data_IF_794282644815
#
_entry.id   IF_794282644815
#
_cell.length_a   1.000
_cell.length_b   1.000
_cell.length_c   1.000
_cell.angle_alpha   90.00
_cell.angle_beta   90.00
_cell.angle_gamma   90.00
#
_symmetry.space_group_name_H-M   'P 1'
#
loop_
_entity.id
_entity.type
_entity.pdbx_description
1 polymer ?
#
# COMPACT_ATOMS: atom_id res chain seq x y z
N UNK A 1 30.50 41.23 8.16
CA UNK A 1 31.17 40.74 7.67
C UNK A 1 30.29 39.02 7.71
N UNK A 2 29.39 38.77 7.08
CA UNK A 2 28.34 37.65 7.58
C UNK A 2 29.21 36.58 7.83
N UNK A 3 28.73 35.73 9.07
CA UNK A 3 29.43 34.86 9.31
C UNK A 3 29.81 33.63 8.36
N UNK A 4 28.58 33.43 7.67
CA UNK A 4 29.19 32.73 6.29
C UNK A 4 30.59 32.60 5.56
N UNK A 5 30.72 34.27 5.41
CA UNK A 5 32.20 34.88 4.87
C UNK A 5 33.32 33.84 5.49
N UNK A 6 33.37 34.42 7.17
CA UNK A 6 34.38 33.85 7.78
C UNK A 6 34.57 32.31 7.70
N UNK A 7 33.74 31.33 7.78
CA UNK A 7 33.90 30.36 7.73
C UNK A 7 33.74 29.56 6.05
N UNK A 8 33.08 30.26 4.95
CA UNK A 8 33.84 29.67 3.77
C UNK A 8 35.51 30.00 3.90
N UNK A 9 35.85 31.56 4.25
CA UNK A 9 36.84 31.39 4.48
C UNK A 9 37.87 30.87 4.92
N UNK A 10 37.17 29.85 6.16
CA UNK A 10 38.11 29.12 7.01
C UNK A 10 38.17 27.75 6.38
N UNK A 11 37.23 27.29 5.53
CA UNK A 11 37.01 25.99 5.03
C UNK A 11 38.43 25.72 4.00
N UNK A 12 38.07 27.14 3.17
CA UNK A 12 39.24 27.57 2.34
C UNK A 12 40.63 27.62 3.06
N UNK A 13 40.79 28.48 3.99
CA UNK A 13 41.89 28.01 4.65
C UNK A 13 42.69 26.40 5.27
N UNK A 14 41.46 25.75 5.78
CA UNK A 14 41.47 24.54 6.16
C UNK A 14 41.58 23.32 5.07
N UNK A 15 41.95 23.68 4.03
CA UNK A 15 42.38 23.00 2.37
C UNK A 15 41.36 21.52 2.51
N UNK A 16 40.05 22.06 3.26
CA UNK A 16 39.04 20.99 2.81
C UNK A 16 39.03 20.35 1.32
N UNK A 17 38.95 19.56 0.89
CA UNK A 17 39.15 18.91 -0.95
C UNK A 17 38.12 19.97 -1.00
N UNK A 18 38.03 20.57 -2.60
CA UNK A 18 36.53 20.69 -3.48
C UNK A 18 35.59 19.78 -3.21
N UNK A 19 36.14 18.56 -3.58
CA UNK A 19 35.35 17.49 -3.35
C UNK A 19 35.88 16.32 -1.95
N UNK A 20 34.71 16.29 -1.26
CA UNK A 20 35.53 15.44 -0.23
C UNK A 20 33.75 14.17 0.00
N UNK A 21 34.26 13.16 -0.49
CA UNK A 21 33.59 12.02 -0.15
C UNK A 21 32.75 11.82 0.97
N UNK A 22 31.58 10.86 1.05
CA UNK A 22 30.92 10.44 2.54
C UNK A 22 32.03 10.16 3.70
N UNK A 23 32.93 9.61 3.06
CA UNK A 23 34.02 8.72 3.89
C UNK A 23 34.90 10.08 4.81
N UNK A 24 35.52 10.67 3.71
CA UNK A 24 35.71 11.57 4.32
C UNK A 24 35.42 12.87 4.96
N UNK A 25 34.23 13.31 4.83
CA UNK A 25 33.31 13.93 5.66
C UNK A 25 33.04 13.60 6.79
N UNK A 26 32.73 12.04 7.09
CA UNK A 26 32.18 11.71 8.14
C UNK A 26 34.02 11.29 9.24
N UNK A 27 34.56 11.01 8.13
CA UNK A 27 35.94 11.22 9.03
C UNK A 27 36.50 12.64 9.72
N UNK A 28 36.16 13.31 9.15
CA UNK A 28 36.57 15.13 9.08
C UNK A 28 35.81 15.42 10.25
N UNK A 29 34.41 15.11 10.62
CA UNK A 29 33.27 15.46 11.44
C UNK A 29 33.18 14.39 12.50
N UNK A 30 34.02 13.46 12.42
CA UNK A 30 34.27 12.74 13.90
C UNK A 30 35.57 12.88 14.48
N UNK A 31 36.34 12.95 14.20
CA UNK A 31 38.28 13.68 14.92
C UNK A 31 38.05 15.31 15.41
N UNK A 32 37.41 16.43 14.50
CA UNK A 32 37.63 17.40 15.96
C UNK A 32 36.73 18.55 15.07
N UNK A 33 35.13 18.37 16.49
CA UNK A 33 33.82 19.16 15.45
C UNK A 33 33.39 19.43 17.24
N UNK A 34 32.87 20.36 17.64
CA UNK A 34 32.37 20.95 18.48
C UNK A 34 31.03 20.54 18.17
N UNK A 35 29.80 20.59 18.66
CA UNK A 35 28.26 20.40 18.16
C UNK A 35 27.72 21.33 17.31
N UNK A 36 28.57 23.18 17.79
CA UNK A 36 28.37 23.57 16.83
C UNK A 36 29.25 23.97 15.47
N UNK A 37 30.44 23.57 15.19
CA UNK A 37 31.36 23.11 14.31
C UNK A 37 30.60 21.95 13.89
N UNK A 38 29.90 20.69 14.44
CA UNK A 38 29.15 20.21 13.33
C UNK A 38 27.86 20.76 12.93
N UNK A 39 27.01 21.48 13.58
CA UNK A 39 25.98 22.20 12.92
C UNK A 39 26.21 22.69 11.32
N UNK A 40 27.32 23.45 11.96
CA UNK A 40 27.71 24.66 10.52
C UNK A 40 27.65 23.94 9.45
N UNK A 41 28.99 23.10 9.64
CA UNK A 41 29.16 22.23 8.47
C UNK A 41 27.88 20.83 7.48
N UNK A 42 27.30 20.53 8.75
CA UNK A 42 25.96 20.14 8.31
C UNK A 42 24.89 20.88 7.61
N UNK A 43 24.77 21.87 7.82
CA UNK A 43 23.62 23.19 7.39
C UNK A 43 24.39 23.40 6.44
N UNK A 44 25.70 24.04 6.22
CA UNK A 44 26.33 24.83 4.61
C UNK A 44 26.50 23.39 3.67
N UNK A 45 26.49 21.98 4.01
CA UNK A 45 26.52 21.09 2.85
C UNK A 45 24.66 20.64 2.94
N UNK A 46 23.73 21.02 3.63
CA UNK A 46 22.05 20.72 3.33
C UNK A 46 22.43 22.80 2.51
N UNK A 47 22.26 23.71 2.48
CA UNK A 47 22.04 24.81 1.94
C UNK A 47 22.84 24.57 0.72
N UNK A 48 24.04 24.04 0.18
CA UNK A 48 24.85 23.96 -0.77
C UNK A 48 24.28 22.78 -1.41
N UNK A 49 24.06 21.64 -0.99
CA UNK A 49 23.80 20.01 -2.14
C UNK A 49 22.69 20.74 -2.30
N UNK A 50 21.39 20.91 -1.86
CA UNK A 50 20.14 20.72 -1.71
C UNK A 50 19.67 21.62 -2.53
N UNK A 51 20.65 22.90 -3.06
CA UNK A 51 19.86 24.37 -3.69
C UNK A 51 20.60 24.06 -5.15
N UNK A 52 22.00 23.18 -5.27
CA UNK A 52 22.43 23.92 -6.28
C UNK A 52 22.60 22.52 -7.29
N UNK A 53 22.42 21.53 -7.01
CA UNK A 53 22.26 20.36 -7.75
C UNK A 53 21.45 19.60 -7.74
N UNK A 54 20.61 19.17 -9.33
CA UNK A 54 19.76 17.83 -9.09
C UNK A 54 20.40 16.48 -8.87
N UNK A 55 21.37 16.80 -8.32
CA UNK A 55 22.03 15.60 -7.93
C UNK A 55 21.48 15.24 -6.28
N UNK A 56 21.09 14.66 -5.59
CA UNK A 56 20.37 14.24 -4.44
C UNK A 56 21.21 13.45 -3.43
N UNK A 57 22.31 13.37 -3.97
CA UNK A 57 23.04 12.67 -2.45
C UNK A 57 23.86 13.43 -1.38
N UNK A 58 23.16 13.12 -0.38
CA UNK A 58 23.36 13.30 1.19
C UNK A 58 23.91 12.31 1.93
N UNK A 59 24.85 12.14 2.59
CA UNK A 59 24.79 11.12 3.62
C UNK A 59 24.30 11.15 4.56
N UNK A 60 23.08 11.32 4.60
CA UNK A 60 22.08 11.33 5.64
C UNK A 60 22.44 10.12 6.92
N UNK A 61 22.56 8.79 6.53
CA UNK A 61 22.42 7.49 7.16
C UNK A 61 24.00 7.95 8.14
N UNK A 62 24.92 7.99 7.54
CA UNK A 62 26.14 8.32 8.24
C UNK A 62 26.04 9.18 9.24
N UNK A 63 25.71 10.61 8.51
CA UNK A 63 25.06 11.52 9.08
C UNK A 63 24.64 11.14 10.62
N UNK A 64 23.60 10.78 10.69
CA UNK A 64 22.76 10.71 11.68
C UNK A 64 23.09 9.30 12.67
N UNK A 65 24.17 8.53 12.08
CA UNK A 65 25.34 7.63 13.13
C UNK A 65 25.86 8.21 13.77
N UNK A 66 26.38 9.45 13.09
CA UNK A 66 27.62 9.94 13.73
C UNK A 66 26.86 11.15 14.99
N UNK A 67 25.92 11.63 14.67
CA UNK A 67 25.13 12.28 15.94
C UNK A 67 24.66 11.33 16.59
N UNK A 68 23.98 10.62 16.34
CA UNK A 68 23.44 9.08 17.66
C UNK A 68 25.00 8.94 18.09
N UNK A 69 26.17 8.81 17.57
CA UNK A 69 27.52 8.80 18.77
C UNK A 69 28.11 9.78 19.45
N UNK A 70 27.42 10.62 18.97
CA UNK A 70 27.64 12.33 19.66
C UNK A 70 26.96 12.19 21.34
N UNK A 71 25.65 12.03 20.90
CA UNK A 71 24.39 12.21 21.80
C UNK A 71 25.00 10.59 23.05
N UNK A 72 25.32 9.99 22.32
CA UNK A 72 25.88 8.30 23.06
C UNK A 72 26.71 8.72 24.34
N UNK A 73 28.17 9.47 23.49
CA UNK A 73 29.15 10.01 24.55
C UNK A 73 29.10 10.56 25.33
N UNK A 74 28.25 11.96 25.08
CA UNK A 74 27.42 12.60 26.07
C UNK A 74 26.49 12.48 27.09
N UNK A 75 25.67 11.85 26.99
CA UNK A 75 24.56 10.93 27.37
C UNK A 75 23.58 11.77 27.49
N UNK A 76 23.28 12.64 26.32
CA UNK A 76 22.21 13.67 26.33
C UNK A 76 22.56 14.17 25.01
N UNK A 77 21.40 14.69 24.46
CA UNK A 77 20.93 15.17 23.00
C UNK A 77 21.01 16.87 23.67
N UNK A 78 21.69 17.21 23.21
CA UNK A 78 21.82 19.08 23.08
C UNK A 78 21.22 19.85 22.18
N UNK A 79 20.84 21.09 22.33
CA UNK A 79 20.26 21.81 21.67
C UNK A 79 20.70 21.81 19.90
N UNK A 80 22.25 22.04 20.34
CA UNK A 80 22.62 21.62 18.77
C UNK A 80 22.54 20.28 17.93
N UNK A 81 22.59 19.53 18.69
CA UNK A 81 22.73 18.49 18.25
C UNK A 81 20.72 18.21 17.69
N UNK A 82 20.03 18.60 18.39
CA UNK A 82 18.80 18.49 18.09
C UNK A 82 18.49 19.50 16.40
N UNK A 83 19.56 20.53 16.39
CA UNK A 83 19.13 21.13 14.97
C UNK A 83 19.78 20.35 13.83
N UNK A 84 20.75 19.59 14.03
CA UNK A 84 21.19 19.02 13.24
C UNK A 84 20.71 17.75 12.82
N UNK A 85 19.44 17.08 13.72
CA UNK A 85 18.75 15.77 13.31
C UNK A 85 17.69 16.67 12.29
N UNK A 86 17.36 17.87 12.83
CA UNK A 86 16.24 18.58 12.12
C UNK A 86 16.51 18.78 10.63
N UNK A 87 17.48 19.03 10.31
CA UNK A 87 18.85 18.84 8.75
C UNK A 87 18.58 18.04 8.35
N UNK A 88 18.68 16.95 9.01
CA UNK A 88 18.62 15.42 8.75
C UNK A 88 17.53 14.84 8.08
N UNK A 89 16.21 15.69 8.56
CA UNK A 89 14.19 15.51 8.82
C UNK A 89 14.48 15.40 7.02
N UNK A 90 13.44 14.64 6.69
CA UNK A 90 13.26 14.92 5.24
C UNK A 90 11.55 14.64 4.70
N UNK A 91 10.75 14.40 6.35
CA UNK A 91 9.39 14.36 6.46
C UNK A 91 8.00 14.82 5.43
N UNK A 92 8.80 16.11 5.20
CA UNK A 92 8.41 17.26 4.55
C UNK A 92 8.64 17.01 3.03
N UNK A 93 9.71 16.15 2.21
CA UNK A 93 9.36 15.71 0.55
C UNK A 93 8.14 14.98 0.62
N UNK A 94 8.23 15.67 -0.72
CA UNK A 94 6.72 15.32 -1.70
C UNK A 94 6.47 13.35 -1.50
N UNK A 95 7.77 12.48 -1.68
CA UNK A 95 8.24 11.17 -1.52
C UNK A 95 9.05 10.80 -0.74
N UNK A 96 9.32 9.96 0.37
CA UNK A 96 10.18 9.67 1.02
C UNK A 96 10.60 8.17 0.73
N UNK A 97 11.79 7.08 0.04
CA UNK A 97 12.27 6.05 0.03
C UNK A 97 11.85 5.03 1.62
N UNK A 98 11.93 4.40 1.67
CA UNK A 98 12.31 3.38 2.88
C UNK A 98 13.08 3.25 3.76
N UNK A 99 14.69 3.65 3.08
CA UNK A 99 15.43 3.76 3.78
C UNK A 99 15.35 5.52 4.14
N UNK A 100 15.54 6.05 3.61
CA UNK A 100 15.34 7.64 4.28
C UNK A 100 13.99 7.66 5.29
N UNK A 101 12.73 7.27 5.41
CA UNK A 101 11.92 6.46 6.12
C UNK A 101 12.91 5.98 7.46
N UNK A 102 13.50 4.76 7.59
CA UNK A 102 14.23 4.61 8.38
C UNK A 102 14.86 5.43 9.36
N UNK A 103 15.64 6.23 8.54
CA UNK A 103 16.78 7.40 9.44
C UNK A 103 15.70 8.24 9.97
N UNK A 104 14.69 8.70 9.38
CA UNK A 104 13.62 9.44 9.86
C UNK A 104 12.54 9.56 11.25
N UNK A 105 12.75 8.05 11.46
CA UNK A 105 11.74 7.26 12.13
C UNK A 105 13.29 6.90 13.42
N UNK A 106 14.27 6.93 13.11
CA UNK A 106 14.83 7.00 14.21
C UNK A 106 15.58 8.46 14.69
N UNK A 107 15.25 9.72 13.63
CA UNK A 107 15.95 10.80 14.09
C UNK A 107 14.92 10.76 15.43
N UNK A 108 13.52 10.62 14.93
CA UNK A 108 12.07 10.76 15.75
C UNK A 108 12.22 10.29 17.28
N UNK A 109 12.89 8.82 17.01
CA UNK A 109 13.28 8.23 18.59
C UNK A 109 13.51 8.75 19.25
N UNK A 110 15.18 9.28 18.77
CA UNK A 110 16.65 10.23 19.05
C UNK A 110 16.19 11.25 19.89
N UNK A 111 14.96 12.06 19.35
CA UNK A 111 14.33 13.18 19.76
C UNK A 111 13.75 13.33 21.01
N UNK A 112 12.51 12.58 20.75
CA UNK A 112 11.48 12.39 21.51
C UNK A 112 11.19 11.25 22.49
N UNK A 113 11.98 10.28 22.36
CA UNK A 113 12.39 9.04 23.29
C UNK A 113 10.88 8.34 22.96
N UNK A 114 11.05 6.94 22.80
CA UNK A 114 9.87 5.81 22.31
C UNK A 114 10.40 4.74 21.90
N UNK A 115 9.44 3.72 21.96
CA UNK A 115 9.42 2.15 21.81
C UNK A 115 10.82 2.49 20.56
N UNK A 116 11.72 1.42 20.91
CA UNK A 116 12.66 1.21 19.19
C UNK A 116 12.30 0.66 18.19
N UNK A 117 11.23 0.48 18.17
CA UNK A 117 9.93 0.06 17.05
C UNK A 117 9.66 0.72 15.82
N UNK A 118 10.53 0.28 14.72
CA UNK A 118 10.58 0.98 13.21
C UNK A 118 8.48 1.48 12.76
N UNK A 119 8.23 1.65 13.56
CA UNK A 119 7.06 2.14 12.96
C UNK A 119 6.88 3.57 12.64
N UNK A 120 6.86 3.80 11.67
CA UNK A 120 6.32 5.60 11.65
C UNK A 120 5.26 6.06 11.99
N UNK A 121 5.10 7.46 12.88
CA UNK A 121 4.61 8.09 13.71
C UNK A 121 4.00 9.05 13.21
N UNK A 122 4.62 9.33 11.76
CA UNK A 122 4.28 10.50 10.73
C UNK A 122 2.63 10.38 10.31
N UNK A 123 2.05 9.18 9.79
CA UNK A 123 1.12 8.84 9.00
C UNK A 123 0.16 7.72 10.48
N UNK A 124 -1.29 8.32 10.17
CA UNK A 124 -2.01 7.77 10.76
C UNK A 124 -2.56 6.39 11.45
N UNK A 125 -1.99 5.51 9.93
CA UNK A 125 -1.67 4.03 10.46
C UNK A 125 -1.03 3.80 11.38
N UNK A 126 1.01 3.97 11.65
CA UNK A 126 1.58 4.44 12.29
C UNK A 126 1.38 4.31 13.68
N UNK A 127 0.35 6.09 13.75
CA UNK A 127 0.33 6.59 15.32
C UNK A 127 -0.31 5.08 15.95
N UNK A 128 -1.73 5.36 15.22
CA UNK A 128 -2.76 4.00 15.61
C UNK A 128 -2.18 3.00 15.98
N UNK A 129 -1.36 2.27 15.31
CA UNK A 129 -0.85 0.81 15.98
C UNK A 129 0.69 0.79 17.15
N UNK A 130 1.07 2.50 17.25
CA UNK A 130 2.10 2.29 18.06
C UNK A 130 1.15 2.92 19.34
N UNK A 131 0.11 3.73 19.15
CA UNK A 131 -0.99 3.46 20.03
C UNK A 131 -1.71 2.47 20.63
N UNK A 132 -1.91 1.26 19.70
CA UNK A 132 -2.90 0.03 20.62
C UNK A 132 -1.39 -0.71 20.82
N UNK A 133 -0.23 -1.04 20.76
CA UNK A 133 1.09 -2.05 21.25
C UNK A 133 1.06 -1.37 22.47
N UNK A 134 1.26 0.22 22.51
CA UNK A 134 1.39 0.85 24.13
C UNK A 134 0.03 0.34 25.08
N UNK A 135 -1.02 0.19 24.49
CA UNK A 135 -2.16 0.00 25.25
C UNK A 135 -2.53 -1.39 25.77
N UNK A 136 -1.68 -2.26 24.96
CA UNK A 136 -2.06 -3.99 25.48
C UNK A 136 -1.70 -4.48 26.87
N UNK A 137 -2.65 -4.67 27.94
CA UNK A 137 -2.27 -4.79 29.18
C UNK A 137 -1.54 -6.05 29.70
N UNK A 138 -1.72 -6.70 28.73
CA UNK A 138 -1.11 -8.41 29.04
C UNK A 138 -0.04 -8.48 28.57
N UNK A 139 1.42 -8.09 29.16
CA UNK A 139 2.90 -8.40 28.66
C UNK A 139 2.82 -9.60 27.64
N UNK A 140 2.19 -10.28 28.24
CA UNK A 140 2.56 -11.62 26.77
C UNK A 140 2.39 -11.30 25.09
N UNK A 141 0.68 -11.05 25.49
CA UNK A 141 0.26 -10.61 24.07
C UNK A 141 0.50 -9.07 23.48
N UNK A 142 1.30 -8.36 24.58
CA UNK A 142 2.33 -7.17 24.01
C UNK A 142 2.86 -7.60 23.37
N UNK A 143 4.26 -8.53 23.67
CA UNK A 143 5.30 -9.35 23.38
C UNK A 143 4.96 -9.84 21.86
N UNK A 144 3.53 -10.63 21.64
CA UNK A 144 3.45 -11.27 20.59
C UNK A 144 2.84 -10.14 19.70
N UNK A 145 1.87 -8.97 19.79
CA UNK A 145 1.66 -8.25 18.46
C UNK A 145 3.06 -7.43 18.38
N UNK A 146 3.70 -6.91 19.35
CA UNK A 146 5.25 -6.21 18.72
C UNK A 146 6.48 -7.35 18.24
N UNK A 147 6.19 -8.62 18.16
CA UNK A 147 6.65 -9.38 17.31
C UNK A 147 6.09 -9.80 16.17
N UNK A 148 5.06 -9.89 15.73
CA UNK A 148 4.01 -9.17 14.91
C UNK A 148 3.91 -8.23 13.64
N UNK A 149 3.98 -7.58 14.34
CA UNK A 149 4.30 -5.82 13.46
C UNK A 149 5.90 -5.42 13.18
N UNK A 150 6.65 -6.17 13.88
CA UNK A 150 8.15 -6.03 13.65
C UNK A 150 8.63 -7.11 12.20
N UNK A 151 7.76 -8.11 12.62
CA UNK A 151 7.95 -9.36 11.00
C UNK A 151 7.22 -8.47 9.96
N UNK A 152 6.12 -7.86 10.08
CA UNK A 152 5.68 -7.19 9.07
C UNK A 152 6.40 -5.89 8.23
N UNK A 153 7.19 -5.30 9.12
CA UNK A 153 7.90 -3.82 9.13
C UNK A 153 8.92 -4.25 8.08
N UNK A 154 9.08 -6.02 8.15
CA UNK A 154 10.30 -6.42 7.44
C UNK A 154 10.50 -7.21 6.41
N UNK A 155 8.46 -6.61 5.73
CA UNK A 155 8.43 -7.47 4.87
C UNK A 155 8.70 -7.36 3.56
N UNK A 156 9.80 -6.20 3.34
CA UNK A 156 10.52 -5.84 2.24
C UNK A 156 9.59 -4.99 1.22
N UNK A 157 9.88 -5.05 0.10
CA UNK A 157 9.33 -4.50 -1.34
C UNK A 157 8.38 -5.46 -2.10
N UNK A 158 8.96 -6.75 -2.24
CA UNK A 158 8.35 -7.74 -2.72
C UNK A 158 7.03 -7.94 -3.13
N UNK A 159 6.55 -8.16 -4.05
CA UNK A 159 4.61 -7.70 -3.76
C UNK A 159 4.41 -9.25 -3.28
N UNK A 160 5.23 -10.55 -3.47
CA UNK A 160 4.37 -11.66 -2.83
C UNK A 160 5.27 -12.18 -1.30
N UNK A 161 5.30 -12.92 -0.32
CA UNK A 161 5.70 -13.43 0.64
C UNK A 161 6.62 -14.40 0.49
N UNK A 162 7.68 -14.45 0.80
CA UNK A 162 8.66 -15.27 0.70
C UNK A 162 8.10 -16.51 1.49
N UNK A 163 8.71 -17.95 1.20
CA UNK A 163 8.08 -18.80 1.84
C UNK A 163 8.56 -18.83 3.08
N UNK A 164 9.54 -18.45 3.69
CA UNK A 164 10.43 -18.55 5.08
C UNK A 164 9.49 -17.31 5.35
N UNK A 165 9.26 -16.03 4.98
CA UNK A 165 9.16 -14.85 5.39
C UNK A 165 7.33 -15.51 6.43
N UNK A 166 6.52 -16.53 5.10
CA UNK A 166 5.46 -16.96 5.26
C UNK A 166 5.05 -17.77 6.60
N UNK A 167 6.10 -18.42 6.48
CA UNK A 167 5.98 -19.57 7.54
C UNK A 167 6.05 -18.86 8.74
N UNK A 168 7.08 -18.16 8.77
CA UNK A 168 7.20 -17.13 10.64
C UNK A 168 6.19 -16.60 10.34
N UNK A 169 5.54 -15.71 9.53
CA UNK A 169 4.18 -15.05 9.61
C UNK A 169 3.14 -15.64 10.54
N UNK A 170 2.49 -17.08 10.18
CA UNK A 170 2.22 -18.14 10.36
C UNK A 170 2.14 -18.42 11.89
N UNK A 171 3.30 -18.70 12.52
CA UNK A 171 3.41 -18.56 13.63
C UNK A 171 3.58 -17.76 14.60
N UNK A 172 3.85 -16.35 14.54
CA UNK A 172 3.12 -15.50 15.04
C UNK A 172 2.05 -14.80 15.51
N UNK A 173 0.81 -14.94 14.09
CA UNK A 173 -0.34 -14.88 14.16
C UNK A 173 -1.07 -16.32 15.36
N UNK A 174 -0.71 -17.40 14.67
CA UNK A 174 -1.58 -18.39 15.70
C UNK A 174 -0.80 -17.98 17.56
N UNK A 175 -0.21 -17.19 17.73
CA UNK A 175 0.24 -17.04 18.71
C UNK A 175 -0.98 -16.16 19.61
N UNK A 176 -1.29 -14.72 18.39
CA UNK A 176 -2.61 -14.03 19.13
C UNK A 176 -3.37 -14.50 19.12
N UNK A 177 -4.14 -13.98 20.09
CA UNK A 177 -5.74 -14.61 19.88
C UNK A 177 -6.80 -13.98 18.54
N UNK A 178 -7.03 -15.14 18.55
CA UNK A 178 -7.57 -15.29 16.50
C UNK A 178 -8.50 -14.08 16.26
N UNK A 179 -9.97 -13.68 17.38
CA UNK A 179 -10.90 -13.19 17.35
C UNK A 179 -10.45 -11.13 17.53
N UNK A 180 -9.05 -11.42 18.35
CA UNK A 180 -8.77 -10.38 18.23
C UNK A 180 -7.87 -9.69 17.45
N UNK A 181 -6.85 -10.83 16.84
CA UNK A 181 -6.49 -10.61 15.50
C UNK A 181 -7.26 -10.26 14.21
N UNK A 182 -8.57 -10.97 14.53
CA UNK A 182 -9.23 -10.25 12.88
C UNK A 182 -10.17 -9.02 13.08
N UNK A 183 -10.23 -8.66 15.00
CA UNK A 183 -11.13 -7.59 15.00
C UNK A 183 -9.94 -6.41 14.75
N UNK A 184 -8.57 -6.20 14.91
CA UNK A 184 -7.96 -5.12 14.66
C UNK A 184 -6.96 -5.01 13.20
N UNK A 185 -6.75 -6.52 12.08
CA UNK A 185 -7.18 -6.29 11.08
C UNK A 185 -8.10 -5.51 10.61
N UNK A 186 -9.13 -5.93 10.97
CA UNK A 186 -10.88 -5.40 10.07
C UNK A 186 -10.75 -3.54 10.49
N UNK A 187 -10.05 -3.27 11.86
CA UNK A 187 -10.26 -1.86 12.12
C UNK A 187 -8.91 -1.26 11.55
N UNK A 188 -7.80 -1.64 11.25
CA UNK A 188 -6.62 -1.00 10.65
C UNK A 188 -7.09 -0.50 8.88
N UNK A 189 -7.29 -1.39 8.45
CA UNK A 189 -7.71 -2.00 7.15
C UNK A 189 -9.23 -1.12 6.37
N UNK A 190 -9.80 -0.98 7.77
CA UNK A 190 -11.13 0.01 7.03
C UNK A 190 -10.64 1.38 7.30
N UNK A 191 -9.95 1.42 8.49
CA UNK A 191 -9.10 3.00 8.64
C UNK A 191 -8.63 3.30 7.39
N UNK A 192 -7.56 2.90 6.66
CA UNK A 192 -6.67 2.63 5.47
C UNK A 192 -7.66 2.85 4.63
N UNK A 193 -8.75 2.27 4.17
CA UNK A 193 -9.70 1.88 2.94
C UNK A 193 -10.68 3.62 3.14
N UNK A 194 -11.03 4.36 4.39
CA UNK A 194 -11.58 5.20 5.10
C UNK A 194 -10.77 6.42 4.28
N UNK A 195 -9.19 6.28 4.27
CA UNK A 195 -8.13 7.52 4.21
C UNK A 195 -8.11 8.07 2.88
N UNK A 196 -7.84 6.04 2.06
CA UNK A 196 -7.89 6.40 0.81
C UNK A 196 -9.36 7.03 0.06
N UNK A 197 -10.41 6.71 0.54
CA UNK A 197 -12.12 7.26 0.12
C UNK A 197 -11.68 8.90 0.69
N UNK A 198 -11.46 9.57 1.46
CA UNK A 198 -11.53 10.65 1.83
C UNK A 198 -10.20 11.31 0.58
N UNK A 199 -9.31 10.41 0.26
CA UNK A 199 -8.13 11.60 -0.63
C UNK A 199 -8.91 11.29 -2.03
N UNK A 200 -9.74 10.40 -2.38
CA UNK A 200 -10.58 10.22 -3.52
C UNK A 200 -11.91 11.25 -3.58
N UNK A 201 -12.73 11.79 -2.09
CA UNK A 201 -13.37 12.74 -2.05
C UNK A 201 -13.19 14.24 -2.07
N UNK A 202 -11.84 14.40 -1.76
CA UNK A 202 -11.31 16.07 -2.14
C UNK A 202 -10.86 16.03 -3.28
N UNK A 203 -11.70 15.65 -4.57
CA UNK A 203 -11.32 15.96 -5.80
C UNK A 203 -12.21 17.34 -5.91
N UNK A 204 -12.75 18.04 -5.11
CA UNK A 204 -13.22 19.38 -5.24
C UNK A 204 -12.25 20.36 -5.03
N UNK A 205 -11.29 20.72 -4.37
CA UNK A 205 -10.54 21.76 -4.19
C UNK A 205 -9.27 21.45 -3.95
N UNK A 206 -7.84 21.88 -4.48
CA UNK A 206 -6.48 21.60 -4.84
C UNK A 206 -6.07 20.29 -5.48
N UNK A 207 -5.23 20.42 -6.52
CA UNK A 207 -4.37 19.73 -6.72
C UNK A 207 -3.09 19.35 -6.27
N UNK A 208 -2.72 19.84 -4.69
CA UNK A 208 -1.76 19.41 -4.05
C UNK A 208 -1.96 18.24 -2.99
N UNK A 209 -2.84 18.15 -2.32
CA UNK A 209 -3.42 16.99 -1.74
C UNK A 209 -3.10 15.71 -2.34
N UNK A 210 -3.18 15.54 -3.48
CA UNK A 210 -2.40 14.43 -3.89
C UNK A 210 -0.63 14.32 -4.54
N UNK A 211 -0.11 15.37 -3.97
CA UNK A 211 1.29 15.52 -3.92
C UNK A 211 2.09 14.63 -2.67
N UNK A 212 1.00 14.25 -1.61
CA UNK A 212 1.64 13.64 0.02
C UNK A 212 1.37 11.89 -0.62
N UNK A 213 2.28 11.88 0.16
CA UNK A 213 1.27 10.15 0.54
C UNK A 213 0.95 10.00 1.27
N UNK A 214 -0.42 8.95 1.06
CA UNK A 214 -1.35 8.66 1.99
C UNK A 214 -0.98 7.98 3.78
N UNK A 215 0.39 7.22 3.19
CA UNK A 215 1.45 6.55 4.63
C UNK A 215 2.70 6.75 3.83
N UNK A 216 3.49 6.95 5.00
CA UNK A 216 5.08 6.73 5.05
C UNK A 216 5.02 5.13 4.05
N UNK A 217 6.39 5.14 3.19
CA UNK A 217 7.27 4.10 2.88
C UNK A 217 7.25 2.71 3.46
N UNK A 218 7.58 3.11 4.56
CA UNK A 218 7.78 1.92 5.90
C UNK A 218 6.23 1.62 6.21
N UNK A 219 5.53 2.55 6.35
CA UNK A 219 4.02 1.75 6.84
C UNK A 219 3.20 0.82 6.14
N UNK A 220 3.62 1.73 4.67
CA UNK A 220 2.96 0.98 3.42
C UNK A 220 2.93 -0.39 3.28
N UNK A 221 4.49 -0.71 3.52
CA UNK A 221 4.84 -2.30 3.25
C UNK A 221 4.53 -3.05 4.65
N UNK A 222 4.27 -2.66 6.10
CA UNK A 222 3.83 -2.52 6.96
C UNK A 222 2.29 -3.10 6.47
N UNK A 223 1.56 -2.00 6.20
CA UNK A 223 0.13 -2.16 5.51
C UNK A 223 0.05 -3.67 4.30
N UNK A 224 0.50 -3.52 3.54
CA UNK A 224 0.61 -4.95 2.72
C UNK A 224 1.04 -5.99 3.40
N UNK A 225 2.07 -6.44 4.22
CA UNK A 225 1.95 -7.64 4.91
C UNK A 225 0.94 -7.85 6.22
N UNK A 226 0.14 -6.96 6.66
CA UNK A 226 -0.97 -7.27 7.19
C UNK A 226 -2.25 -8.02 6.37
N UNK A 227 -2.46 -7.67 5.14
CA UNK A 227 -3.30 -7.68 4.15
C UNK A 227 -2.57 -9.36 3.71
N UNK A 228 -1.46 -9.65 3.36
CA UNK A 228 -1.14 -10.71 3.42
C UNK A 228 -1.43 -12.06 4.74
N UNK A 229 -1.57 -11.51 6.00
CA UNK A 229 -1.66 -11.87 7.35
C UNK A 229 -3.17 -12.45 6.63
N UNK A 230 -3.91 -11.23 6.76
CA UNK A 230 -5.55 -11.78 6.60
C UNK A 230 -5.83 -13.39 6.42
N UNK A 231 -5.21 -13.67 5.47
CA UNK A 231 -5.65 -14.83 5.02
C UNK A 231 -4.85 -16.26 6.13
N UNK A 232 -3.78 -15.76 7.28
CA UNK A 232 -3.90 -16.97 8.37
C UNK A 232 -5.19 -17.51 8.78
N UNK A 233 -6.18 -17.03 9.64
CA UNK A 233 -6.93 -17.32 10.44
C UNK A 233 -8.78 -17.95 9.85
N UNK A 234 -8.57 -17.98 8.14
CA UNK A 234 -9.41 -18.50 7.10
C UNK A 234 -10.35 -17.97 7.46
N UNK A 235 -10.63 -16.51 7.90
CA UNK A 235 -11.91 -15.80 7.89
C UNK A 235 -12.09 -14.91 6.72
N UNK A 236 -13.81 -15.43 6.10
CA UNK A 236 -14.41 -14.83 5.03
C UNK A 236 -14.74 -13.12 5.38
N UNK A 237 -14.95 -12.67 6.14
CA UNK A 237 -15.14 -11.29 6.83
C UNK A 237 -14.15 -10.65 6.76
N UNK A 238 -12.58 -10.84 6.79
CA UNK A 238 -11.46 -10.34 5.85
C UNK A 238 -11.40 -10.92 4.54
N UNK A 239 -11.33 -11.85 3.98
CA UNK A 239 -11.38 -11.61 2.81
C UNK A 239 -12.64 -10.90 1.96
N UNK A 240 -13.85 -10.59 2.71
CA UNK A 240 -14.63 -9.72 2.13
C UNK A 240 -14.35 -8.28 2.16
N UNK A 241 -13.55 -7.84 3.43
CA UNK A 241 -12.88 -6.34 3.71
C UNK A 241 -12.27 -6.26 2.63
N UNK A 242 -11.06 -7.07 2.15
CA UNK A 242 -9.91 -6.84 1.30
C UNK A 242 -10.16 -6.99 -0.04
N UNK A 243 -11.59 -7.60 -0.71
CA UNK A 243 -12.27 -7.30 -1.99
C UNK A 243 -13.33 -6.10 -1.80
N UNK A 244 -13.56 -5.62 -0.81
CA UNK A 244 -13.94 -3.80 -1.35
C UNK A 244 -12.96 -3.44 -0.64
N UNK A 245 -11.91 -3.18 0.18
CA UNK A 245 -10.66 -2.49 -0.56
C UNK A 245 -9.61 -2.25 -1.44
N UNK A 246 -9.80 -3.59 -2.19
CA UNK A 246 -8.99 -3.50 -3.39
C UNK A 246 -9.30 -2.48 -4.44
N UNK A 247 -10.43 -2.21 -4.72
CA UNK A 247 -10.77 -1.29 -5.71
C UNK A 247 -10.53 0.08 -5.71
N UNK A 248 -10.70 0.57 -4.06
CA UNK A 248 -10.19 2.01 -3.81
C UNK A 248 -8.50 1.81 -3.83
N UNK A 249 -7.68 1.13 -3.80
CA UNK A 249 -6.27 0.79 -3.61
C UNK A 249 -5.70 0.89 -5.22
N UNK A 250 -6.72 0.50 -5.77
CA UNK A 250 -6.29 0.71 -7.39
C UNK A 250 -6.86 1.80 -8.29
N UNK A 251 -8.14 2.18 -7.79
CA UNK A 251 -8.31 4.05 -8.32
C UNK A 251 -7.31 4.33 -8.55
N UNK A 252 -7.50 5.43 -9.41
CA UNK A 252 -6.87 6.00 -10.23
C UNK A 252 -6.08 7.45 -9.23
N UNK A 253 -5.31 7.58 -9.09
CA UNK A 253 -4.53 9.20 -8.24
C UNK A 253 -4.14 10.13 -9.48
N UNK A 254 -5.35 10.99 -9.84
CA UNK A 254 -4.93 12.06 -11.08
C UNK A 254 -4.66 11.48 -12.42
N UNK A 255 -3.34 12.21 -13.14
CA UNK A 255 -2.98 11.44 -14.15
C UNK A 255 -1.82 10.07 -14.23
N UNK A 256 -0.98 9.63 -12.83
CA UNK A 256 -0.43 8.88 -12.03
C UNK A 256 -1.36 7.60 -11.60
N UNK A 257 -0.39 6.73 -12.01
CA UNK A 257 -1.12 5.23 -11.59
C UNK A 257 -2.32 5.02 -10.39
N UNK A 258 -1.97 3.93 -10.10
CA UNK A 258 -3.39 3.41 -9.24
C UNK A 258 -2.76 4.17 -7.63
N UNK A 259 -3.61 4.48 -7.10
CA UNK A 259 -3.19 4.95 -5.80
C UNK A 259 -2.06 4.54 -4.93
N UNK A 260 -2.49 3.20 -4.79
CA UNK A 260 -1.74 1.88 -4.27
C UNK A 260 -1.72 0.28 -4.83
N UNK A 261 -1.09 0.18 -5.94
CA UNK A 261 -0.66 -1.31 -6.69
C UNK A 261 -0.14 -2.29 -5.71
N UNK A 262 0.46 -1.24 -4.66
CA UNK A 262 1.75 -2.69 -3.34
C UNK A 262 -0.16 -3.28 -2.84
N UNK A 263 -0.72 -2.58 -1.89
CA UNK A 263 -1.96 -2.80 -1.25
C UNK A 263 -3.09 -3.77 -1.89
N UNK A 264 -2.84 -3.18 -3.07
CA UNK A 264 -4.42 -3.87 -3.85
C UNK A 264 -3.24 -5.14 -4.29
N UNK A 265 -2.12 -5.38 -4.87
CA UNK A 265 -1.72 -6.60 -5.00
C UNK A 265 -1.49 -7.54 -3.94
N UNK A 266 -1.38 -6.90 -2.82
CA UNK A 266 -1.57 -7.86 -1.55
C UNK A 266 -2.80 -8.55 -1.73
N UNK A 267 -3.79 -7.94 -1.21
CA UNK A 267 -5.58 -8.46 -1.70
C UNK A 267 -5.50 -9.43 -2.82
N UNK A 268 -4.89 -9.35 -3.50
CA UNK A 268 -5.19 -10.05 -4.75
C UNK A 268 -3.92 -11.96 -4.36
N UNK A 269 -3.01 -11.48 -3.90
CA UNK A 269 -2.17 -12.70 -3.05
C UNK A 269 -3.24 -13.25 -2.04
N UNK A 270 -3.69 -12.85 -0.88
CA UNK A 270 -4.29 -13.35 0.19
C UNK A 270 -5.27 -14.57 -0.64
N UNK A 271 -5.80 -13.56 -1.13
CA UNK A 271 -7.14 -14.58 -2.28
C UNK A 271 -6.53 -15.76 -2.75
N UNK A 272 -5.10 -15.59 -2.94
CA UNK A 272 -4.48 -17.09 -3.06
C UNK A 272 -4.23 -18.26 -2.49
N UNK A 273 -4.65 -17.71 -1.13
CA UNK A 273 -4.84 -18.92 0.00
C UNK A 273 -6.41 -19.76 -0.04
N UNK A 274 -7.35 -19.05 -0.75
CA UNK A 274 -8.32 -19.95 -0.67
C UNK A 274 -8.43 -21.24 -1.70
N UNK A 275 -9.54 -21.62 -1.85
CA UNK A 275 -9.97 -22.99 -2.64
C UNK A 275 -10.04 -22.04 -3.74
N UNK A 276 -9.37 -22.61 -5.16
CA UNK A 276 -9.06 -22.72 -6.20
C UNK A 276 -10.59 -21.69 -6.93
N UNK A 277 -11.18 -21.86 -7.08
CA UNK A 277 -12.99 -21.22 -7.47
C UNK A 277 -12.57 -20.44 -6.82
N UNK A 278 -12.75 -19.96 -5.43
CA UNK A 278 -12.88 -18.96 -4.83
C UNK A 278 -12.12 -17.75 -5.18
N UNK A 279 -10.78 -17.81 -5.25
CA UNK A 279 -9.25 -17.23 -5.46
C UNK A 279 -9.80 -16.59 -6.93
N UNK A 280 -10.18 -17.70 -7.50
CA UNK A 280 -10.23 -17.13 -9.41
C UNK A 280 -11.35 -16.22 -9.43
N UNK A 281 -12.37 -16.49 -8.92
CA UNK A 281 -13.60 -15.43 -8.79
C UNK A 281 -13.15 -14.41 -8.87
N UNK A 282 -12.81 -14.23 -7.15
CA UNK A 282 -11.92 -12.75 -6.91
C UNK A 282 -11.58 -11.79 -7.74
N UNK A 283 -10.09 -12.91 -8.26
CA UNK A 283 -9.18 -12.49 -8.29
C UNK A 283 -9.10 -11.66 -9.87
N UNK A 284 -10.20 -12.15 -10.68
CA UNK A 284 -10.99 -11.98 -12.34
C UNK A 284 -11.68 -10.91 -12.05
N UNK A 285 -12.39 -10.57 -11.19
CA UNK A 285 -13.52 -9.52 -11.26
C UNK A 285 -12.45 -8.55 -10.97
N UNK A 286 -11.26 -8.46 -9.98
CA UNK A 286 -10.55 -7.21 -9.41
C UNK A 286 -9.97 -6.83 -10.81
N UNK A 287 -9.09 -8.14 -11.07
CA UNK A 287 -8.10 -7.56 -12.33
C UNK A 287 -9.00 -6.66 -13.62
N UNK A 288 -10.10 -7.69 -14.20
CA UNK A 288 -11.00 -6.38 -15.35
C UNK A 288 -11.06 -5.32 -14.77
N UNK A 289 -11.11 -4.50 -13.70
CA UNK A 289 -11.02 -3.34 -12.83
C UNK A 289 -9.99 -2.82 -13.32
N UNK A 290 -8.91 -3.20 -13.49
CA UNK A 290 -7.29 -2.13 -13.23
C UNK A 290 -6.71 -2.33 -14.72
N UNK A 291 -6.19 -1.07 -14.52
CA UNK A 291 -6.53 -0.38 -16.31
C UNK A 291 -4.71 -0.16 -16.34
N UNK A 292 -4.19 -0.67 -14.74
CA UNK A 292 -2.46 0.19 -15.31
C UNK A 292 -1.67 -1.10 -15.87
N UNK A 293 -0.88 -1.31 -16.82
CA UNK A 293 -0.33 -2.09 -17.40
C UNK A 293 0.80 -3.04 -16.42
N UNK A 294 1.69 -2.79 -16.01
CA UNK A 294 2.57 -3.27 -14.65
C UNK A 294 1.67 -4.12 -13.53
N UNK A 295 0.64 -3.19 -12.96
CA UNK A 295 -0.16 -4.01 -11.91
C UNK A 295 -1.07 -4.98 -13.04
N UNK A 296 -1.78 -5.04 -14.19
CA UNK A 296 -2.12 -6.25 -14.88
C UNK A 296 -1.17 -7.27 -14.90
N UNK A 297 0.01 -6.76 -15.40
CA UNK A 297 1.43 -8.09 -14.87
C UNK A 297 1.42 -8.31 -14.06
N UNK A 298 1.73 -8.16 -12.91
CA UNK A 298 1.85 -8.12 -11.73
C UNK A 298 0.15 -9.56 -10.92
N UNK A 299 -0.73 -9.10 -11.36
CA UNK A 299 -2.03 -9.84 -11.54
C UNK A 299 -1.82 -11.30 -12.03
N UNK A 300 -1.41 -10.89 -13.44
CA UNK A 300 -1.44 -12.06 -14.05
C UNK A 300 -0.23 -13.53 -13.34
N UNK A 301 0.91 -12.62 -13.51
CA UNK A 301 1.72 -13.67 -12.46
C UNK A 301 1.42 -14.45 -11.20
N UNK A 302 0.33 -13.71 -10.89
CA UNK A 302 -0.46 -14.18 -8.98
C UNK A 302 -1.03 -15.42 -9.70
N UNK A 303 -1.99 -14.90 -11.10
CA UNK A 303 -2.74 -15.76 -11.60
C UNK A 303 -2.49 -17.46 -12.17
N UNK A 304 -0.95 -17.38 -12.70
CA UNK A 304 -0.42 -18.31 -13.42
C UNK A 304 0.19 -18.84 -12.06
N UNK A 305 0.83 -18.25 -10.90
CA UNK A 305 1.29 -19.15 -9.92
C UNK A 305 0.56 -19.90 -9.29
N UNK A 306 -0.98 -19.07 -9.39
CA UNK A 306 -2.28 -20.58 -8.79
C UNK A 306 -2.65 -21.12 -9.55
N UNK A 307 -2.55 -21.21 -11.00
CA UNK A 307 -2.58 -22.08 -11.63
C UNK A 307 -1.69 -23.49 -11.71
N UNK A 308 -0.84 -22.98 -11.59
CA UNK A 308 0.71 -23.78 -11.22
C UNK A 308 0.44 -24.85 -10.23
N UNK A 309 -0.19 -24.16 -8.87
CA UNK A 309 -0.29 -24.46 -7.39
C UNK A 309 -1.24 -25.79 -7.28
N UNK A 310 -2.44 -25.66 -8.57
CA UNK A 310 -3.17 -26.50 -8.80
C UNK A 310 -3.69 -27.53 -10.18
N UNK A 311 -2.05 -27.23 -10.68
CA UNK A 311 -1.78 -28.12 -11.90
C UNK A 311 -2.72 -27.94 -12.55
N UNK A 312 -3.39 -26.82 -13.06
CA UNK A 312 -4.36 -26.09 -14.11
C UNK A 312 -3.50 -25.87 -15.26
N UNK A 313 -3.49 -25.72 -16.63
CA UNK A 313 -3.13 -25.23 -17.82
C UNK A 313 -3.73 -23.77 -17.78
N UNK A 314 -2.46 -23.49 -18.78
CA UNK A 314 -2.65 -21.93 -19.48
C UNK A 314 -4.52 -21.46 -20.04
N UNK A 315 -4.08 -22.45 -20.68
CA UNK A 315 -5.38 -22.32 -21.68
C UNK A 315 -6.74 -22.83 -20.51
N UNK A 316 -6.81 -23.85 -19.72
CA UNK A 316 -7.53 -24.30 -18.48
C UNK A 316 -8.18 -22.71 -18.14
N UNK A 317 -7.27 -21.95 -17.50
CA UNK A 317 -7.01 -20.89 -16.61
C UNK A 317 -7.98 -19.95 -17.40
N UNK A 318 -7.78 -19.13 -19.02
CA UNK A 318 -8.11 -18.62 -19.68
C UNK A 318 -9.53 -18.96 -19.37
N UNK A 319 -10.28 -20.30 -19.54
CA UNK A 319 -11.82 -20.96 -19.38
C UNK A 319 -12.25 -20.66 -18.34
N UNK A 320 -11.44 -21.20 -17.29
CA UNK A 320 -12.23 -20.55 -15.73
C UNK A 320 -12.43 -18.97 -15.72
N UNK A 321 -11.14 -18.54 -16.57
CA UNK A 321 -11.43 -16.89 -16.12
C UNK A 321 -12.36 -16.04 -17.02
N UNK A 322 -13.40 -16.89 -17.30
CA UNK A 322 -14.52 -16.92 -18.09
C UNK A 322 -15.26 -16.22 -17.06
N UNK A 323 -15.76 -15.22 -16.70
CA UNK A 323 -16.78 -14.45 -16.13
C UNK A 323 -18.45 -15.21 -16.03
N UNK A 324 -18.94 -15.80 -14.65
CA UNK A 324 -20.40 -15.99 -14.99
C UNK A 324 -21.08 -15.34 -14.67
N UNK A 325 -20.86 -13.86 -14.69
CA UNK A 325 -21.76 -12.42 -14.55
C UNK A 325 -23.21 -12.73 -13.57
N UNK A 326 -22.92 -13.80 -12.66
CA UNK A 326 -24.40 -14.19 -11.46
C UNK A 326 -25.09 -15.10 -12.88
N UNK A 327 -24.94 -15.53 -14.09
CA UNK A 327 -25.99 -15.88 -14.72
C UNK A 327 -26.18 -17.30 -13.86
N UNK A 328 -27.91 -17.21 -14.01
CA UNK A 328 -27.76 -18.68 -13.74
C UNK A 328 -27.74 -19.86 -14.53
N UNK A 329 -28.20 -21.33 -13.80
CA UNK A 329 -27.99 -22.32 -15.48
C UNK A 329 -28.96 -22.28 -16.12
N UNK A 330 -29.44 -21.53 -16.12
CA UNK A 330 -31.08 -20.96 -17.39
C UNK A 330 -29.96 -20.06 -18.18
N UNK A 331 -28.88 -19.36 -18.00
CA UNK A 331 -28.86 -18.19 -18.59
C UNK A 331 -29.30 -16.91 -18.21
N UNK A 332 -29.77 -16.95 -17.04
CA UNK A 332 -30.76 -15.78 -16.24
C UNK A 332 -30.22 -14.95 -15.26
N UNK A 333 -30.13 -13.59 -15.25
CA UNK A 333 -29.89 -13.12 -14.60
C UNK A 333 -30.93 -12.03 -13.92
N UNK A 334 -31.40 -11.80 -12.66
CA UNK A 334 -32.24 -10.76 -12.09
C UNK A 334 -31.79 -9.77 -10.86
N UNK A 335 -31.90 -8.77 -11.44
CA UNK A 335 -31.24 -7.68 -10.71
C UNK A 335 -32.35 -6.35 -10.32
N UNK A 336 -32.41 -6.05 -8.45
CA UNK A 336 -33.48 -4.98 -8.30
C UNK A 336 -32.94 -3.89 -8.34
N UNK A 337 -34.03 -2.78 -9.26
CA UNK A 337 -33.68 -1.81 -9.49
C UNK A 337 -34.79 -1.01 -9.21
N UNK A 338 -34.66 0.01 -7.84
CA UNK A 338 -35.77 0.12 -7.50
C UNK A 338 -36.87 -0.75 -7.11
N UNK A 339 -38.11 -0.82 -7.49
CA UNK A 339 -38.88 -1.47 -7.23
C UNK A 339 -39.76 -2.37 -8.10
N UNK A 340 -38.82 -2.66 -9.14
CA UNK A 340 -38.75 -3.18 -10.12
C UNK A 340 -37.53 -3.99 -9.63
N UNK A 341 -37.74 -5.75 -11.13
CA UNK A 341 -36.21 -6.14 -11.03
C UNK A 341 -35.88 -6.33 -12.65
N UNK A 342 -35.09 -5.88 -12.85
CA UNK A 342 -34.56 -6.21 -14.10
C UNK A 342 -34.23 -7.62 -14.67
N UNK A 343 -34.46 -8.56 -15.47
CA UNK A 343 -34.61 -9.85 -16.22
C UNK A 343 -34.07 -9.87 -17.17
N UNK A 344 -32.17 -10.47 -17.22
CA UNK A 344 -31.93 -10.69 -18.61
C UNK A 344 -31.62 -11.84 -18.93
N UNK A 345 -32.12 -12.48 -19.75
CA UNK A 345 -31.95 -13.75 -20.35
C UNK A 345 -30.97 -14.19 -21.62
N UNK A 346 -29.85 -14.84 -21.64
CA UNK A 346 -29.43 -15.19 -22.82
C UNK A 346 -30.04 -16.48 -23.55
N UNK A 347 -30.69 -16.35 -24.58
CA UNK A 347 -30.99 -17.50 -25.33
C UNK A 347 -30.06 -18.24 -25.84
N UNK A 348 -30.57 -19.25 -26.08
CA UNK A 348 -29.65 -20.78 -27.00
C UNK A 348 -29.41 -19.89 -27.85
N UNK A 349 -30.04 -19.22 -28.82
CA UNK A 349 -29.53 -18.84 -30.48
C UNK A 349 -28.07 -17.60 -29.97
N UNK A 350 -28.05 -17.28 -28.81
CA UNK A 350 -26.95 -16.27 -28.85
C UNK A 350 -27.60 -15.04 -29.00
N UNK A 351 -29.04 -14.97 -28.99
CA UNK A 351 -29.33 -13.48 -28.51
C UNK A 351 -30.24 -13.44 -27.10
N UNK A 352 -29.69 -12.02 -26.57
CA UNK A 352 -30.58 -11.55 -25.81
C UNK A 352 -31.39 -11.31 -25.40
N UNK A 353 -32.33 -10.91 -24.04
CA UNK A 353 -33.67 -10.47 -24.29
C UNK A 353 -33.47 -9.86 -22.82
N UNK A 354 -34.02 -8.59 -22.79
CA UNK A 354 -34.34 -7.69 -21.54
C UNK A 354 -35.86 -7.73 -21.04
N UNK A 355 -36.23 -7.89 -20.04
CA UNK A 355 -37.80 -7.67 -19.43
C UNK A 355 -37.53 -7.06 -18.10
N UNK A 356 -38.76 -6.90 -17.32
CA UNK A 356 -38.73 -6.37 -16.04
C UNK A 356 -39.85 -7.23 -15.36
N UNK A 357 -39.77 -7.15 -14.05
CA UNK A 357 -41.00 -7.50 -13.26
C UNK A 357 -40.92 -6.69 -12.23
N UNK A 358 -42.45 -6.64 -11.96
CA UNK A 358 -42.72 -6.44 -10.52
C UNK A 358 -43.41 -7.18 -9.86
N UNK A 359 -43.27 -7.44 -8.20
CA UNK A 359 -44.19 -7.92 -7.89
C UNK A 359 -44.00 -9.75 -8.88
N UNK A 360 -43.19 -10.72 -9.18
CA UNK A 360 -43.20 -11.63 -9.76
C UNK A 360 -43.90 -11.53 -11.30
N UNK A 361 -44.46 -10.33 -11.86
CA UNK A 361 -45.42 -10.22 -13.08
C UNK A 361 -44.71 -9.65 -13.62
N UNK A 362 -43.81 -9.93 -14.94
CA UNK A 362 -43.85 -9.73 -16.27
C UNK A 362 -44.25 -8.26 -16.58
N UNK A 363 -43.42 -7.08 -16.75
CA UNK A 363 -44.39 -5.97 -17.16
C UNK A 363 -43.19 -5.20 -18.29
N UNK A 364 -44.05 -4.58 -19.57
CA UNK A 364 -43.44 -4.23 -20.87
C UNK A 364 -42.16 -3.21 -20.88
N UNK A 365 -43.02 -1.92 -19.73
CA UNK A 365 -41.78 -1.09 -19.38
C UNK A 365 -40.85 -1.04 -18.52
N UNK A 366 -39.84 -0.57 -18.37
CA UNK A 366 -38.94 -0.49 -17.37
C UNK A 366 -38.44 1.02 -16.22
N UNK A 367 -37.99 1.22 -15.79
CA UNK A 367 -37.80 2.14 -14.80
C UNK A 367 -37.37 3.77 -15.26
N UNK A 368 -38.13 4.48 -15.59
CA UNK A 368 -38.52 6.04 -16.36
C UNK A 368 -37.07 6.69 -15.50
N UNK A 369 -37.16 6.97 -14.39
CA UNK A 369 -35.96 7.23 -13.73
C UNK A 369 -34.92 6.74 -13.75
N UNK A 370 -33.93 7.58 -14.17
CA UNK A 370 -32.44 7.12 -14.20
C UNK A 370 -31.83 6.85 -12.87
N UNK A 371 -31.71 5.60 -12.08
CA UNK A 371 -30.97 5.60 -11.43
C UNK A 371 -29.76 5.25 -11.14
N UNK A 372 -28.67 5.10 -10.06
CA UNK A 372 -27.58 4.63 -10.00
C UNK A 372 -27.61 3.14 -10.36
N UNK A 373 -28.68 2.13 -9.56
CA UNK A 373 -29.00 0.87 -10.08
C UNK A 373 -29.01 0.41 -11.43
N UNK A 374 -29.64 1.38 -12.19
CA UNK A 374 -29.97 1.14 -13.68
C UNK A 374 -28.91 1.24 -14.39
N UNK A 375 -28.28 2.42 -13.91
CA UNK A 375 -27.12 2.28 -14.99
C UNK A 375 -25.99 1.23 -15.05
N UNK A 376 -25.82 0.89 -13.21
CA UNK A 376 -24.82 -0.42 -12.87
C UNK A 376 -25.53 -1.23 -13.84
N UNK A 377 -27.06 -2.10 -13.77
CA UNK A 377 -27.76 -2.99 -14.54
C UNK A 377 -27.44 -3.14 -16.51
N UNK A 378 -27.67 -1.54 -16.84
CA UNK A 378 -27.24 -1.78 -18.46
C UNK A 378 -25.79 -1.83 -18.67
N UNK A 379 -24.67 -1.30 -17.51
CA UNK A 379 -23.57 -1.80 -17.63
C UNK A 379 -22.88 -2.85 -17.44
N UNK A 380 -23.77 -3.93 -16.49
CA UNK A 380 -23.20 -4.92 -16.69
C UNK A 380 -23.69 -5.92 -18.07
N UNK A 381 -25.20 -5.77 -18.65
CA UNK A 381 -25.64 -6.31 -19.68
C UNK A 381 -25.02 -6.04 -20.63
N UNK A 382 -23.74 -5.15 -20.73
CA UNK A 382 -23.11 -4.93 -22.08
C UNK A 382 -22.21 -5.54 -21.43
N UNK A 383 -21.33 -5.44 -20.59
CA UNK A 383 -20.67 -6.55 -20.54
C UNK A 383 -20.41 -7.88 -20.64
N UNK A 384 -21.69 -8.73 -20.14
CA UNK A 384 -21.72 -9.49 -20.51
C UNK A 384 -22.01 -9.74 -22.21
N UNK A 385 -22.15 -9.49 -22.67
CA UNK A 385 -22.36 -9.44 -24.28
C UNK A 385 -21.10 -9.21 -24.96
N UNK A 386 -20.22 -7.80 -24.47
CA UNK A 386 -19.08 -7.83 -25.05
C UNK A 386 -18.41 -8.89 -24.85
N UNK A 387 -18.31 -9.64 -23.50
CA UNK A 387 -17.81 -11.08 -22.99
C UNK A 387 -17.84 -11.88 -24.45
N UNK A 388 -19.12 -12.26 -24.16
CA UNK A 388 -19.64 -13.60 -25.00
C UNK A 388 -19.09 -13.04 -26.48
N UNK A 389 -18.95 -11.74 -26.67
CA UNK A 389 -18.85 -12.13 -28.34
C UNK A 389 -17.53 -12.15 -28.49
N UNK A 390 -15.97 -11.69 -27.76
CA UNK A 390 -14.74 -11.79 -27.47
C UNK A 390 -14.79 -14.00 -27.69
N UNK A 391 -15.33 -14.04 -26.45
CA UNK A 391 -15.07 -15.66 -26.31
C UNK A 391 -15.34 -16.29 -27.29
N UNK A 392 -16.85 -16.15 -28.05
CA UNK A 392 -17.05 -16.62 -29.57
C UNK A 392 -15.99 -16.79 -30.03
N UNK A 393 -15.80 -15.47 -30.43
CA UNK A 393 -14.56 -15.64 -31.64
C UNK A 393 -13.26 -16.01 -31.38
N UNK A 394 -12.93 -16.33 -29.70
CA UNK A 394 -12.33 -17.07 -29.04
C UNK A 394 -12.24 -18.26 -29.37
N UNK A 395 -12.86 -18.78 -29.31
CA UNK A 395 -13.21 -20.14 -29.34
C UNK A 395 -13.62 -20.54 -30.79
N UNK A 396 -13.99 -19.79 -32.05
CA UNK A 396 -13.60 -20.20 -33.37
C UNK A 396 -12.50 -19.92 -33.69
N UNK A 397 -11.72 -19.10 -33.21
CA UNK A 397 -10.13 -19.54 -33.32
C UNK A 397 -9.50 -20.33 -32.93
N UNK A 398 -10.02 -21.37 -31.90
CA UNK A 398 -9.17 -22.29 -31.37
C UNK A 398 -9.24 -24.08 -31.60
N UNK A 399 -10.27 -23.70 -33.09
CA UNK A 399 -11.06 -25.39 -34.13
C UNK A 399 -10.72 -24.43 -34.63
#
# INVERSE_FOLDING_TARGET
>A
MQFTDFWIGKIQADNLPEAIDAAGLIKYLSVFTSDEQCFHIIFQWHETTLRRTNDWWFPRQELFKLIQNKVNKKGRLTETLMHCLELLDTSEKKSVTVAEDRVNIQIDILMHGGPEQLVSRRDPLGILVVEFLSNIKSTRQQEYWTSFVEHCLNAGEGNIPTQKWWTRAKVLVNRIEQEYFIMRMKDWISFCQGQMMSVHAGRKHSFVDYNISYLSAINHNMLKAFIWCCAIPENKALMDLLEAYAPWAYKKKGNAGPLSAKTGTACIYAFTCLSFREALSRITRLRGMVKHAATLKSIDRILQGLAQKYGVSLHELDEYMVPDFGLDQQGCLRIPVGELTGVYTLQNSGKSALSWEKDGKIIGKGPSVQSAALKNFKRLIREIEDTLSANSIRLERSF
#
